data_IF_829091551061
#
_entry.id   IF_829091551061
#
_cell.length_a   1.000
_cell.length_b   1.000
_cell.length_c   1.000
_cell.angle_alpha   90.00
_cell.angle_beta   90.00
_cell.angle_gamma   90.00
#
_symmetry.space_group_name_H-M   'P 1'
#
loop_
_entity.id
_entity.type
_entity.pdbx_description
1 polymer ?
#
# COMPACT_ATOMS: atom_id res chain seq x y z
N UNK A 1 -13.67 32.44 -10.11
CA UNK A 1 -11.73 32.26 -9.62
C UNK A 1 -11.28 31.25 -9.25
N UNK A 2 -11.50 30.01 -9.69
CA UNK A 2 -10.90 28.45 -8.59
C UNK A 2 -9.83 27.77 -9.14
N UNK A 3 -9.48 27.89 -10.51
CA UNK A 3 -8.61 27.04 -11.37
C UNK A 3 -7.00 27.27 -10.82
N UNK A 4 -6.81 28.37 -10.39
CA UNK A 4 -5.34 28.66 -10.61
C UNK A 4 -4.62 27.34 -9.03
N UNK A 5 -5.17 27.36 -8.20
CA UNK A 5 -5.25 27.03 -7.17
C UNK A 5 -4.85 25.45 -7.31
N UNK A 6 -6.04 24.93 -8.23
CA UNK A 6 -6.22 23.33 -8.04
C UNK A 6 -4.99 22.76 -8.74
N UNK A 7 -5.03 23.61 -10.14
CA UNK A 7 -3.85 23.55 -10.94
C UNK A 7 -2.52 23.50 -10.67
N UNK A 8 -1.86 24.56 -9.91
CA UNK A 8 -0.69 24.65 -8.90
C UNK A 8 -0.43 23.18 -7.79
N UNK A 9 -1.62 22.90 -7.64
CA UNK A 9 -1.08 21.54 -6.45
C UNK A 9 -1.13 20.12 -7.26
N UNK A 10 -1.57 20.43 -7.99
CA UNK A 10 -1.84 19.15 -9.23
C UNK A 10 0.06 19.05 -9.97
N UNK A 11 0.35 19.91 -10.42
CA UNK A 11 1.49 20.43 -11.02
C UNK A 11 2.73 19.98 -9.76
N UNK A 12 2.40 20.71 -8.56
CA UNK A 12 3.30 19.90 -7.53
C UNK A 12 3.25 18.60 -6.97
N UNK A 13 2.12 17.77 -7.15
CA UNK A 13 2.49 16.83 -7.06
C UNK A 13 2.96 15.74 -8.28
N UNK A 14 2.65 15.97 -9.54
CA UNK A 14 3.19 15.68 -11.04
C UNK A 14 4.82 15.88 -10.60
N UNK A 15 5.34 16.64 -10.16
CA UNK A 15 7.00 16.69 -9.90
C UNK A 15 7.36 16.24 -8.83
N UNK A 16 6.75 16.07 -7.82
CA UNK A 16 7.16 14.81 -6.55
C UNK A 16 7.08 13.51 -7.12
N UNK A 17 5.73 12.77 -7.80
CA UNK A 17 6.10 12.13 -8.06
C UNK A 17 6.56 11.49 -8.92
N UNK A 18 6.96 12.54 -10.50
CA UNK A 18 7.74 12.21 -10.97
C UNK A 18 9.32 11.34 -11.01
N UNK A 19 9.86 11.54 -9.87
CA UNK A 19 10.78 11.17 -9.02
C UNK A 19 10.43 9.57 -8.55
N UNK A 20 9.00 9.37 -8.46
CA UNK A 20 8.86 8.01 -7.70
C UNK A 20 8.29 6.87 -8.92
N UNK A 21 7.58 7.61 -9.86
CA UNK A 21 7.21 6.84 -10.86
C UNK A 21 8.19 6.53 -12.12
N UNK A 22 7.74 5.18 -12.65
CA UNK A 22 8.22 4.64 -13.79
C UNK A 22 8.08 5.02 -14.99
N UNK A 23 6.81 6.19 -15.16
CA UNK A 23 6.06 6.19 -16.36
C UNK A 23 5.03 6.76 -16.33
N UNK A 24 4.28 7.57 -17.39
CA UNK A 24 2.93 7.81 -17.67
C UNK A 24 2.62 7.04 -18.44
N UNK A 25 0.98 6.58 -18.18
CA UNK A 25 -0.08 5.88 -19.03
C UNK A 25 -1.25 7.30 -19.51
N UNK A 26 -2.57 6.42 -20.20
CA UNK A 26 -3.39 6.99 -20.20
C UNK A 26 -4.17 5.90 -20.70
N UNK A 27 -5.48 6.37 -20.02
CA UNK A 27 -6.68 5.62 -19.97
C UNK A 27 -7.67 5.59 -18.49
N UNK A 28 -8.22 4.64 -18.25
CA UNK A 28 -9.21 4.26 -17.61
C UNK A 28 -9.38 3.37 -16.63
N UNK A 29 -9.91 3.70 -15.07
CA UNK A 29 -10.15 2.91 -13.95
C UNK A 29 -11.26 1.88 -14.13
N UNK A 30 -11.44 0.92 -14.67
CA UNK A 30 -12.40 0.01 -15.01
C UNK A 30 -12.99 -0.04 -13.43
N UNK A 31 -14.45 -1.06 -13.25
CA UNK A 31 -15.27 -1.02 -11.98
C UNK A 31 -14.57 -2.11 -10.79
N UNK A 32 -14.01 -2.58 -11.60
CA UNK A 32 -13.08 -4.05 -10.92
C UNK A 32 -11.82 -3.44 -10.22
N UNK A 33 -11.50 -2.22 -10.68
CA UNK A 33 -9.94 -1.36 -10.14
C UNK A 33 -9.16 -1.30 -10.83
N UNK A 34 -9.06 -2.06 -12.37
CA UNK A 34 -8.07 -2.60 -12.91
C UNK A 34 -7.97 -1.56 -13.96
N UNK A 35 -6.98 -1.59 -14.52
CA UNK A 35 -6.54 -0.31 -15.79
C UNK A 35 -6.91 -0.56 -16.94
N UNK A 36 -7.24 0.36 -17.98
CA UNK A 36 -7.68 -0.12 -19.29
C UNK A 36 -7.38 0.92 -20.07
N UNK A 37 -5.82 0.64 -20.61
CA UNK A 37 -4.99 1.92 -22.14
C UNK A 37 -6.10 2.48 -22.49
N UNK A 38 -5.94 3.54 -22.69
CA UNK A 38 -6.61 4.43 -24.17
C UNK A 38 -5.94 5.88 -24.19
N UNK A 39 -5.74 6.15 -25.83
CA UNK A 39 -5.09 7.38 -25.94
C UNK A 39 -5.43 8.45 -25.91
N UNK A 40 -6.81 8.58 -25.39
CA UNK A 40 -7.97 9.61 -25.29
C UNK A 40 -8.58 9.83 -23.54
N UNK A 41 -7.41 9.08 -22.43
CA UNK A 41 -7.80 8.69 -21.36
C UNK A 41 -7.13 9.72 -20.74
N UNK A 42 -7.49 10.08 -19.17
CA UNK A 42 -6.31 11.45 -18.72
C UNK A 42 -5.23 10.40 -18.44
N UNK A 43 -4.10 10.64 -17.86
CA UNK A 43 -3.14 10.81 -17.14
C UNK A 43 -2.81 10.22 -16.18
N UNK A 44 -1.72 8.95 -16.30
CA UNK A 44 -1.24 8.49 -14.71
C UNK A 44 -0.31 8.19 -14.82
N UNK A 45 0.44 8.13 -13.79
CA UNK A 45 1.60 8.28 -13.28
C UNK A 45 1.82 6.70 -12.61
N UNK A 46 2.83 5.77 -13.12
CA UNK A 46 3.04 4.66 -13.18
C UNK A 46 4.34 4.34 -11.73
N UNK A 47 3.94 3.54 -10.88
CA UNK A 47 4.84 3.14 -10.08
C UNK A 47 4.67 1.48 -9.59
N UNK A 48 6.15 0.82 -10.38
CA UNK A 48 6.53 -0.18 -10.34
C UNK A 48 6.40 -1.29 -9.07
N UNK A 49 5.52 -2.14 -9.11
CA UNK A 49 4.99 -3.28 -8.12
C UNK A 49 5.92 -4.64 -8.09
N UNK A 50 6.29 -5.23 -7.75
CA UNK A 50 7.20 -6.77 -8.02
C UNK A 50 6.09 -7.59 -8.84
N UNK A 51 5.08 -7.82 -8.85
CA UNK A 51 3.88 -8.54 -9.19
C UNK A 51 2.84 -8.13 -10.50
N UNK A 52 2.95 -6.42 -10.15
CA UNK A 52 2.30 -5.69 -10.61
C UNK A 52 2.66 -4.16 -11.27
N UNK A 53 1.61 -3.25 -11.69
CA UNK A 53 1.94 -2.20 -12.28
C UNK A 53 1.00 -0.81 -11.95
N UNK A 54 0.97 -0.36 -10.53
CA UNK A 54 0.49 0.56 -9.87
C UNK A 54 0.21 2.16 -10.46
N UNK A 55 -0.81 2.18 -10.78
CA UNK A 55 -1.49 3.78 -11.39
C UNK A 55 -1.90 4.89 -10.45
N UNK A 56 -1.07 5.78 -10.73
CA UNK A 56 -2.39 6.76 -10.01
C UNK A 56 -2.37 8.25 -10.72
N UNK A 57 -3.69 8.27 -10.77
CA UNK A 57 -4.29 9.69 -11.26
C UNK A 57 -4.10 11.17 -10.64
N UNK A 58 -3.10 12.00 -10.67
CA UNK A 58 -3.34 13.13 -9.41
C UNK A 58 -4.91 13.93 -9.66
N UNK A 59 -5.05 13.81 -11.26
CA UNK A 59 -6.51 15.10 -11.09
C UNK A 59 -7.57 14.26 -10.77
N UNK A 60 -8.01 13.24 -10.95
CA UNK A 60 -8.87 12.31 -10.07
C UNK A 60 -8.86 11.92 -9.00
N UNK A 61 -7.30 11.62 -8.24
CA UNK A 61 -6.98 11.17 -7.26
C UNK A 61 -7.43 9.61 -6.93
N UNK A 62 -7.29 8.92 -7.98
CA UNK A 62 -7.94 7.49 -7.95
C UNK A 62 -6.64 6.56 -7.88
N UNK A 63 -6.61 5.56 -7.95
CA UNK A 63 -5.66 4.58 -7.87
C UNK A 63 -5.99 3.09 -8.89
N UNK A 64 -4.89 2.83 -9.50
CA UNK A 64 -5.48 1.50 -10.49
C UNK A 64 -4.60 0.75 -10.16
N UNK A 65 -4.81 -0.52 -10.86
CA UNK A 65 -3.76 -1.73 -10.99
C UNK A 65 -3.86 -2.37 -12.33
N UNK A 66 -2.85 -2.77 -13.44
CA UNK A 66 -2.79 -3.63 -14.29
C UNK A 66 -3.07 -4.85 -13.96
N UNK A 67 -2.69 -5.79 -12.86
CA UNK A 67 -2.89 -6.89 -12.83
C UNK A 67 -3.65 -7.71 -11.42
N UNK A 68 -4.00 -6.37 -10.99
CA UNK A 68 -4.96 -6.11 -9.52
C UNK A 68 -4.23 -7.05 -8.15
N UNK A 69 -2.57 -7.51 -8.72
CA UNK A 69 -1.57 -8.31 -7.54
C UNK A 69 -0.94 -7.65 -6.56
N UNK A 70 -0.57 -6.63 -6.74
CA UNK A 70 -0.20 -5.91 -5.42
C UNK A 70 -0.74 -5.61 -4.16
N UNK A 71 -0.22 -5.89 -3.19
CA UNK A 71 -1.04 -5.80 -2.30
C UNK A 71 -0.90 -3.90 -1.82
N UNK A 72 -0.16 -3.91 -1.73
CA UNK A 72 0.50 -1.97 -1.53
C UNK A 72 1.09 -1.29 -2.48
N UNK A 73 1.03 0.16 -2.52
CA UNK A 73 1.75 0.38 -3.05
C UNK A 73 3.38 0.80 -2.27
N UNK A 74 4.52 0.39 -2.87
CA UNK A 74 5.98 0.27 -2.17
C UNK A 74 5.73 -0.68 -1.75
N UNK A 75 5.55 -2.32 -2.22
CA UNK A 75 5.25 -3.34 -1.26
C UNK A 75 6.38 -3.54 -0.64
N UNK A 76 7.32 -3.55 -1.49
CA UNK A 76 9.06 -3.67 -0.91
C UNK A 76 9.59 -3.17 0.08
N UNK A 77 9.07 -1.98 0.44
CA UNK A 77 9.19 -1.75 1.98
C UNK A 77 8.63 -2.40 3.25
N UNK A 78 7.82 -3.32 3.28
CA UNK A 78 7.71 -4.26 4.37
C UNK A 78 8.67 -5.21 4.57
N UNK A 79 9.02 -5.64 2.97
CA UNK A 79 10.32 -6.26 3.96
C UNK A 79 11.63 -6.17 4.16
N UNK A 80 11.67 -4.74 3.72
CA UNK A 80 13.30 -3.97 3.85
C UNK A 80 13.95 -4.22 5.31
N UNK A 81 15.07 -4.17 5.60
CA UNK A 81 15.29 -4.12 6.71
C UNK A 81 15.47 -2.90 7.41
N UNK A 82 15.91 -1.75 6.35
CA UNK A 82 16.28 -0.29 6.56
C UNK A 82 14.62 0.60 6.96
N UNK A 83 13.66 -0.12 6.85
CA UNK A 83 12.74 0.60 7.14
C UNK A 83 12.34 0.26 8.85
N UNK A 84 12.58 -0.79 9.43
CA UNK A 84 12.70 -1.02 11.10
C UNK A 84 14.23 -0.63 11.53
N UNK A 85 15.22 -0.43 10.96
CA UNK A 85 16.27 0.23 11.22
C UNK A 85 16.40 1.31 12.40
N UNK A 86 17.37 1.57 13.36
CA UNK A 86 17.52 2.43 14.09
C UNK A 86 16.16 3.22 14.34
N UNK A 87 15.00 2.17 14.92
CA UNK A 87 14.00 2.69 15.69
C UNK A 87 13.12 2.96 14.80
N UNK A 88 13.23 2.92 13.41
CA UNK A 88 11.69 3.35 12.54
C UNK A 88 10.92 2.55 11.97
N UNK A 89 10.29 2.54 11.32
CA UNK A 89 8.67 1.76 11.61
C UNK A 89 8.27 2.09 10.10
N UNK A 90 7.57 1.22 9.75
CA UNK A 90 6.04 1.08 8.16
C UNK A 90 5.39 2.39 8.50
N UNK A 91 5.64 3.10 8.04
CA UNK A 91 4.69 4.21 7.79
C UNK A 91 3.13 3.49 6.75
N UNK A 92 2.14 3.59 7.36
CA UNK A 92 0.87 3.92 6.37
C UNK A 92 -0.12 4.52 5.80
N UNK A 93 0.41 5.22 4.56
CA UNK A 93 -0.53 6.12 4.78
C UNK A 93 -1.79 6.27 3.74
N UNK A 94 -3.06 7.18 4.19
CA UNK A 94 -4.29 7.00 3.69
C UNK A 94 -4.48 6.97 2.12
N UNK A 95 -3.21 7.97 1.56
CA UNK A 95 -3.78 8.16 -0.08
C UNK A 95 -2.16 8.53 -0.21
N UNK A 96 -2.18 7.90 -1.71
CA UNK A 96 -1.19 8.05 -2.37
C UNK A 96 -0.39 9.68 -2.35
N UNK A 97 -1.50 10.42 -2.80
CA UNK A 97 -0.58 12.15 -2.52
C UNK A 97 -0.06 12.55 -1.11
N UNK A 98 -0.29 11.71 0.09
CA UNK A 98 0.50 11.94 1.33
C UNK A 98 1.36 10.90 1.40
N UNK A 99 1.50 10.04 0.92
CA UNK A 99 2.73 8.94 1.03
C UNK A 99 3.81 9.69 -0.58
N UNK A 100 3.24 10.45 -1.43
CA UNK A 100 4.17 11.09 -2.41
C UNK A 100 4.70 12.57 -1.62
N UNK A 101 4.12 13.32 -0.55
CA UNK A 101 4.57 14.36 -0.16
C UNK A 101 5.33 13.70 0.83
N UNK A 102 5.53 12.59 1.78
CA UNK A 102 6.34 11.68 2.39
C UNK A 102 7.78 11.21 1.45
N UNK A 103 7.75 11.53 0.19
CA UNK A 103 8.68 11.06 -0.86
C UNK A 103 8.95 9.49 -0.69
N UNK A 104 7.68 9.03 -0.54
CA UNK A 104 7.20 7.78 -0.86
C UNK A 104 8.27 6.73 0.81
N UNK A 105 8.24 7.33 1.40
CA UNK A 105 8.81 6.94 3.02
C UNK A 105 7.19 5.69 3.75
N UNK A 106 7.66 4.64 2.86
CA UNK A 106 6.29 3.83 3.84
C UNK A 106 5.46 3.23 2.58
N UNK A 107 4.23 2.76 2.65
CA UNK A 107 2.72 2.18 1.98
C UNK A 107 1.38 2.92 1.75
N UNK A 108 1.14 2.74 0.74
CA UNK A 108 -0.41 2.57 0.80
C UNK A 108 -0.90 1.30 0.49
N UNK A 109 -2.04 0.81 1.63
CA UNK A 109 -2.75 -0.49 1.01
C UNK A 109 -3.77 -0.14 -0.10
N UNK A 110 -3.92 -0.92 -1.11
CA UNK A 110 -4.24 -1.39 -1.99
C UNK A 110 -5.47 -2.76 -1.74
N UNK A 111 -5.06 -3.58 -0.83
CA UNK A 111 -5.95 -4.84 -0.47
C UNK A 111 -5.82 -4.54 0.25
N UNK A 112 -6.64 -4.46 1.92
CA UNK A 112 -7.09 -4.43 2.61
C UNK A 112 -7.43 -6.20 2.88
N UNK A 113 -8.30 -6.42 2.29
CA UNK A 113 -8.90 -8.09 2.87
C UNK A 113 -7.26 -9.03 2.78
N UNK A 114 -6.11 -8.49 2.33
CA UNK A 114 -4.77 -9.24 2.12
C UNK A 114 -4.17 -8.49 3.26
N UNK A 115 -4.04 -7.67 3.90
CA UNK A 115 -3.58 -7.15 5.47
C UNK A 115 -3.16 -8.07 6.36
N UNK A 116 -3.95 -9.11 7.09
CA UNK A 116 -3.14 -9.57 7.73
C UNK A 116 -1.99 -10.35 7.48
N UNK A 117 -1.66 -11.09 6.64
CA UNK A 117 -1.30 -11.85 6.17
C UNK A 117 0.59 -11.14 5.81
N UNK A 118 0.02 -9.78 5.16
CA UNK A 118 0.43 -9.02 4.70
C UNK A 118 1.51 -8.25 5.22
N UNK A 119 1.06 -8.02 6.84
CA UNK A 119 1.67 -7.25 7.77
C UNK A 119 1.74 -7.90 9.16
N UNK A 120 1.44 -8.81 9.32
CA UNK A 120 1.60 -9.76 10.66
C UNK A 120 3.02 -9.75 10.94
N UNK A 121 3.64 -9.80 10.22
CA UNK A 121 5.22 -9.73 10.46
C UNK A 121 6.06 -8.49 10.64
N UNK A 122 5.38 -7.58 10.37
CA UNK A 122 5.89 -6.01 10.55
C UNK A 122 6.17 -5.73 11.98
N UNK A 123 7.24 -5.79 12.42
CA UNK A 123 7.36 -5.08 14.06
C UNK A 123 6.96 -4.06 14.54
N UNK A 124 7.52 -3.08 13.66
CA UNK A 124 7.09 -1.65 14.33
C UNK A 124 6.05 -1.00 12.95
N UNK A 125 4.60 -0.60 13.18
CA UNK A 125 3.85 -0.01 12.10
C UNK A 125 3.40 1.37 12.81
N UNK A 126 3.53 2.85 11.86
CA UNK A 126 2.67 3.61 12.28
C UNK A 126 1.71 4.02 11.51
N UNK A 127 0.36 4.71 11.65
CA UNK A 127 -0.66 4.51 11.16
C UNK A 127 -1.19 5.79 10.44
N UNK A 128 -1.19 6.81 9.65
CA UNK A 128 -1.87 7.76 9.29
C UNK A 128 -3.24 7.48 9.88
N UNK A 129 -3.83 8.77 10.29
CA UNK A 129 -5.68 8.78 11.36
C UNK A 129 -6.36 8.11 10.21
N UNK A 130 -6.34 8.46 9.25
CA UNK A 130 -8.11 7.84 8.60
C UNK A 130 -7.67 6.40 8.35
N UNK A 131 -6.40 5.96 8.42
CA UNK A 131 -5.95 4.55 7.80
C UNK A 131 -6.35 3.60 9.02
N UNK A 132 -6.37 4.09 10.28
CA UNK A 132 -6.46 3.10 11.93
C UNK A 132 -7.35 2.04 11.73
N UNK A 133 -9.07 2.85 11.45
CA UNK A 133 -10.07 1.95 11.29
C UNK A 133 -9.93 0.85 10.49
N UNK A 134 -9.88 0.83 9.08
CA UNK A 134 -9.61 0.16 8.59
C UNK A 134 -8.30 -0.92 8.58
N UNK A 135 -7.36 -0.57 9.24
CA UNK A 135 -6.47 -1.35 9.67
C UNK A 135 -6.60 -1.98 10.69
N UNK A 136 -7.20 -1.89 11.86
CA UNK A 136 -7.87 -2.43 12.85
C UNK A 136 -8.83 -3.14 12.91
N UNK A 137 -9.95 -3.38 11.34
CA UNK A 137 -10.79 -4.29 11.15
C UNK A 137 -10.12 -5.50 10.44
N UNK A 138 -8.74 -5.46 9.77
CA UNK A 138 -8.58 -6.16 8.81
C UNK A 138 -7.34 -6.72 9.17
N UNK A 139 -6.53 -6.50 10.45
CA UNK A 139 -5.71 -6.78 10.79
C UNK A 139 -5.85 -7.93 12.26
N UNK A 140 -7.06 -8.84 11.29
CA UNK A 140 -6.81 -10.00 12.19
C UNK A 140 -7.51 -11.56 11.12
N UNK A 141 -7.05 -12.73 11.40
CA UNK A 141 -6.82 -13.42 10.72
C UNK A 141 -8.44 -14.21 10.02
N UNK A 142 -8.44 -14.27 8.72
CA UNK A 142 -9.88 -14.68 8.02
C UNK A 142 -10.25 -16.04 8.67
N UNK A 143 -9.61 -17.08 9.14
CA UNK A 143 -9.87 -17.71 10.04
C UNK A 143 -8.77 -17.98 11.31
N UNK A 144 -9.56 -17.95 12.47
CA UNK A 144 -8.85 -18.45 13.85
C UNK A 144 -8.06 -19.64 13.49
N UNK A 145 -7.04 -20.13 13.97
CA UNK A 145 -6.29 -21.58 14.04
C UNK A 145 -6.56 -22.06 15.40
N UNK A 146 -7.21 -23.04 15.28
CA UNK A 146 -7.93 -24.05 16.02
C UNK A 146 -6.54 -24.73 16.67
N UNK A 147 -5.95 -24.18 17.70
CA UNK A 147 -5.22 -24.65 18.56
C UNK A 147 -5.19 -25.91 19.47
N UNK A 148 -5.25 -27.32 19.59
CA UNK A 148 -5.20 -28.47 20.09
C UNK A 148 -3.98 -29.01 21.21
N UNK A 149 -3.96 -28.82 22.49
CA UNK A 149 -2.59 -28.85 23.13
C UNK A 149 -2.73 -30.75 23.38
N UNK A 150 -1.70 -31.23 22.96
CA UNK A 150 -1.93 -32.65 23.28
C UNK A 150 -0.99 -32.52 24.75
N UNK A 151 -1.33 -33.55 26.04
CA UNK A 151 -0.92 -33.35 26.98
C UNK A 151 0.70 -34.03 26.95
N UNK A 152 1.90 -33.66 26.94
CA UNK A 152 3.19 -34.44 27.46
C UNK A 152 2.94 -35.93 28.37
N UNK A 153 3.36 -36.49 27.79
CA UNK A 153 3.57 -37.77 29.05
C UNK A 153 5.08 -37.78 29.62
N UNK A 154 5.62 -36.86 30.33
CA UNK A 154 6.42 -37.06 30.71
C UNK A 154 7.04 -38.33 31.63
N UNK A 155 7.39 -39.46 31.15
CA UNK A 155 8.02 -40.57 32.33
C UNK A 155 9.05 -39.73 33.06
N UNK A 156 8.70 -39.74 34.51
CA UNK A 156 9.43 -39.80 35.60
C UNK A 156 10.44 -40.99 35.54
N UNK A 157 11.78 -40.38 35.28
CA UNK A 157 12.65 -41.44 35.71
C UNK A 157 12.80 -42.01 37.03
N UNK A 158 12.83 -42.85 37.50
CA UNK A 158 12.83 -43.09 39.02
C UNK A 158 14.59 -43.06 39.32
N UNK A 159 14.81 -42.55 40.65
CA UNK A 159 16.28 -42.48 40.66
C UNK A 159 16.66 -43.85 41.70
#
# INVERSE_FOLDING_TARGET
MTGTAHEDRTEYFKKRAGKLSCGIYRGHRASDGLFEESPSGPQWLAFQEREDLVLWSPKLNLVSSVTGRAFALNETAIGDAATYALDHSLNIFASVSRWILANGDGIVVLQWPRAFDSLRHSPRICLDHEVRRHYYDNMRPARMPSVRVRQASFRSVAA
#
